data_IF_240729928463
#
_entry.id   IF_240729928463
#
_cell.length_a   1.000
_cell.length_b   1.000
_cell.length_c   1.000
_cell.angle_alpha   90.00
_cell.angle_beta   90.00
_cell.angle_gamma   90.00
#
_symmetry.space_group_name_H-M   'P 1'
#
loop_
_entity.id
_entity.type
_entity.pdbx_description
1 polymer ?
#
# COMPACT_ATOMS: atom_id res chain seq x y z
N UNK A 1 20.69 -4.72 7.97
CA UNK A 1 20.55 -5.65 7.02
C UNK A 1 19.18 -5.56 6.29
N UNK A 2 19.39 -4.98 5.35
CA UNK A 2 17.64 -4.52 4.32
C UNK A 2 17.09 -6.13 4.17
N UNK A 3 16.22 -6.60 4.81
CA UNK A 3 15.58 -7.75 4.73
C UNK A 3 14.88 -7.37 3.08
N UNK A 4 15.11 -8.38 2.31
CA UNK A 4 14.75 -8.33 0.97
C UNK A 4 13.04 -8.78 0.73
N UNK A 5 12.30 -7.58 0.90
CA UNK A 5 10.94 -8.06 0.81
C UNK A 5 10.97 -8.47 -0.72
N UNK A 6 9.77 -9.54 -0.26
CA UNK A 6 9.09 -10.00 -1.66
C UNK A 6 8.25 -9.81 -1.91
N UNK A 7 7.53 -8.88 -3.05
CA UNK A 7 6.09 -8.61 -3.73
C UNK A 7 5.59 -10.06 -4.65
N UNK A 8 4.36 -9.98 -4.29
CA UNK A 8 3.49 -10.43 -5.39
C UNK A 8 3.44 -10.13 -6.46
N UNK A 9 3.57 -10.75 -7.60
CA UNK A 9 3.01 -11.02 -9.05
C UNK A 9 1.97 -11.63 -9.33
N UNK A 10 1.17 -11.36 -10.71
CA UNK A 10 0.12 -11.92 -11.04
C UNK A 10 0.02 -11.43 -12.74
N UNK A 11 -0.18 -12.66 -13.56
CA UNK A 11 -0.30 -12.68 -15.08
C UNK A 11 -2.12 -12.44 -15.37
N UNK A 12 -2.68 -12.27 -14.39
CA UNK A 12 -4.34 -12.14 -14.39
C UNK A 12 -4.66 -10.45 -14.49
N UNK A 13 -5.90 -10.76 -15.51
CA UNK A 13 -6.18 -9.20 -15.77
C UNK A 13 -6.77 -8.46 -14.41
N UNK A 14 -6.10 -7.79 -14.24
CA UNK A 14 -6.50 -7.12 -13.37
C UNK A 14 -7.33 -5.45 -13.17
N UNK A 15 -8.30 -4.79 -13.01
CA UNK A 15 -9.00 -3.84 -12.67
C UNK A 15 -8.32 -2.44 -12.77
N UNK A 16 -6.55 -2.61 -12.06
CA UNK A 16 -6.13 -1.57 -12.34
C UNK A 16 -4.95 -1.29 -13.20
N UNK A 17 -5.15 -2.70 -14.22
CA UNK A 17 -4.53 -2.60 -15.70
C UNK A 17 -5.30 -2.25 -16.56
N UNK A 18 -6.09 -1.78 -16.12
CA UNK A 18 -7.52 -1.30 -17.51
C UNK A 18 -7.10 0.05 -17.51
N UNK A 19 -7.20 0.69 -16.24
CA UNK A 19 -6.96 2.01 -15.99
C UNK A 19 -6.39 2.48 -14.78
N UNK A 20 -5.00 2.50 -14.76
CA UNK A 20 -4.37 2.41 -14.04
C UNK A 20 -4.58 3.90 -13.24
N UNK A 21 -4.30 5.08 -13.32
CA UNK A 21 -5.02 6.36 -13.07
C UNK A 21 -5.97 6.58 -12.42
N UNK A 22 -6.86 5.73 -13.04
CA UNK A 22 -8.57 6.18 -11.56
C UNK A 22 -7.56 5.90 -10.21
N UNK A 23 -6.93 4.61 -9.90
CA UNK A 23 -6.76 4.42 -8.94
C UNK A 23 -6.16 5.48 -8.28
N UNK A 24 -5.32 6.13 -8.69
CA UNK A 24 -4.36 7.58 -8.49
C UNK A 24 -5.69 8.46 -8.26
N UNK A 25 -7.06 8.67 -8.82
CA UNK A 25 -7.84 10.12 -8.54
C UNK A 25 -8.37 9.97 -7.61
N UNK A 26 -8.38 10.76 -6.68
CA UNK A 26 -8.65 11.15 -5.30
C UNK A 26 -10.42 11.45 -5.67
N UNK A 27 -10.84 12.43 -6.51
CA UNK A 27 -12.32 12.42 -6.54
C UNK A 27 -13.32 10.61 -6.94
N UNK A 28 -12.40 10.15 -7.65
CA UNK A 28 -13.02 9.08 -8.27
C UNK A 28 -12.55 7.53 -7.77
N UNK A 29 -12.06 7.89 -6.41
CA UNK A 29 -11.43 6.88 -4.84
C UNK A 29 -12.64 5.83 -5.20
N UNK A 30 -14.08 6.17 -5.15
CA UNK A 30 -15.49 5.27 -5.04
C UNK A 30 -15.61 4.40 -5.79
N UNK A 31 -14.93 4.72 -6.94
CA UNK A 31 -15.16 4.60 -8.30
C UNK A 31 -13.88 3.14 -8.43
N UNK A 32 -12.36 3.27 -7.99
CA UNK A 32 -11.66 3.08 -8.01
C UNK A 32 -11.97 1.85 -6.89
N UNK A 33 -12.32 2.45 -5.85
CA UNK A 33 -12.44 0.87 -4.26
C UNK A 33 -13.53 0.06 -4.68
N UNK A 34 -14.71 0.14 -5.61
CA UNK A 34 -15.79 -0.68 -6.11
C UNK A 34 -15.13 -1.49 -7.32
N UNK A 35 -13.97 -1.24 -7.84
CA UNK A 35 -13.15 -2.23 -8.72
C UNK A 35 -12.44 -2.88 -8.31
N UNK A 36 -11.90 -2.93 -6.88
CA UNK A 36 -10.92 -3.60 -6.02
C UNK A 36 -11.95 -5.02 -5.80
N UNK A 37 -13.25 -4.87 -5.32
CA UNK A 37 -14.46 -5.77 -4.68
C UNK A 37 -14.16 -7.22 -5.00
N UNK A 38 -14.14 -7.45 -6.44
CA UNK A 38 -13.93 -8.14 -7.19
C UNK A 38 -12.50 -8.90 -7.71
N UNK A 39 -11.74 -7.77 -7.28
CA UNK A 39 -10.18 -8.46 -7.46
C UNK A 39 -9.51 -9.30 -6.99
N UNK A 40 -9.22 -10.69 -7.81
CA UNK A 40 -8.69 -11.70 -7.18
C UNK A 40 -6.91 -11.76 -6.48
N UNK A 41 -6.67 -10.92 -7.01
CA UNK A 41 -5.57 -10.20 -6.52
C UNK A 41 -5.07 -9.01 -5.00
N UNK A 42 -6.64 -8.81 -4.53
CA UNK A 42 -7.24 -8.07 -3.27
C UNK A 42 -6.14 -7.84 -2.25
N UNK A 43 -6.06 -9.20 -1.93
CA UNK A 43 -5.16 -9.50 -0.79
C UNK A 43 -3.61 -9.13 -0.91
N UNK A 44 -3.44 -9.96 -2.11
CA UNK A 44 -1.87 -9.77 -2.52
C UNK A 44 -1.29 -8.41 -2.49
N UNK A 45 -2.59 -7.73 -2.88
CA UNK A 45 -2.27 -6.29 -3.21
C UNK A 45 -2.15 -5.47 -2.19
N UNK A 46 -3.02 -5.84 -1.19
CA UNK A 46 -2.58 -5.02 0.30
C UNK A 46 -1.41 -5.41 0.89
N UNK A 47 -0.74 -6.73 0.29
CA UNK A 47 0.16 -6.77 1.64
C UNK A 47 1.79 -6.58 0.17
N UNK A 48 1.29 -6.20 -0.81
CA UNK A 48 1.84 -5.49 -1.66
C UNK A 48 2.65 -4.01 -1.42
N UNK A 49 1.19 -3.03 -1.21
CA UNK A 49 1.52 -1.60 -0.69
C UNK A 49 1.94 -1.39 0.52
N UNK A 50 1.82 -2.77 1.57
CA UNK A 50 3.00 -2.52 2.80
C UNK A 50 4.29 -2.25 2.64
N UNK A 51 4.87 -3.69 1.78
CA UNK A 51 5.73 -4.69 1.69
C UNK A 51 6.68 -3.01 0.75
N UNK A 52 5.79 -2.64 -0.51
CA UNK A 52 6.73 -1.29 -0.56
C UNK A 52 6.89 -0.24 -0.24
N UNK A 53 5.79 0.36 1.00
CA UNK A 53 5.88 1.81 1.59
C UNK A 53 5.20 2.66 0.40
N UNK A 54 3.72 2.12 -0.26
CA UNK A 54 3.10 3.25 -0.80
C UNK A 54 2.56 3.60 -0.03
N UNK A 55 2.47 5.18 -0.25
CA UNK A 55 1.63 6.51 0.67
C UNK A 55 0.53 6.30 -0.41
N UNK A 56 0.50 6.71 -1.37
CA UNK A 56 -0.39 7.55 -2.27
C UNK A 56 -1.24 5.57 -3.06
N UNK A 57 -2.63 6.43 -3.25
CA UNK A 57 -3.56 5.84 -4.44
C UNK A 57 -4.64 4.58 -3.30
N UNK A 58 -5.43 4.11 -4.40
CA UNK A 58 -6.29 2.89 -4.19
C UNK A 58 -5.38 1.28 -4.33
N UNK A 59 -5.36 0.88 -2.84
CA UNK A 59 -4.67 -0.30 -2.90
C UNK A 59 -5.62 -1.65 -2.28
N UNK A 60 -5.68 -2.77 -2.81
CA UNK A 60 -6.49 -3.69 -1.79
C UNK A 60 -8.20 -3.01 -1.60
N UNK A 61 -7.82 -2.37 -2.19
CA UNK A 61 -9.67 -1.27 -2.08
C UNK A 61 -9.80 -0.63 -0.85
N UNK A 62 -8.67 0.54 -0.68
CA UNK A 62 -8.33 1.41 0.94
C UNK A 62 -7.86 2.48 0.09
N UNK A 63 -8.20 3.69 0.51
CA UNK A 63 -7.27 4.73 -0.26
C UNK A 63 -6.37 4.90 0.42
N UNK A 64 -4.62 5.53 0.41
CA UNK A 64 -4.03 5.59 1.04
C UNK A 64 -3.88 7.12 1.42
N UNK A 65 -3.29 7.42 2.29
CA UNK A 65 -3.91 8.71 2.95
C UNK A 65 -2.53 9.81 2.96
N UNK A 66 -1.67 9.48 1.87
CA UNK A 66 -0.69 10.11 1.47
C UNK A 66 0.43 10.00 2.37
N UNK A 67 1.54 10.77 2.70
CA UNK A 67 2.75 10.48 3.80
C UNK A 67 2.04 11.56 5.42
N UNK A 68 1.18 11.03 5.47
CA UNK A 68 0.94 10.59 6.98
C UNK A 68 0.91 9.87 8.33
N UNK A 69 2.30 9.60 8.70
CA UNK A 69 2.46 8.53 8.79
C UNK A 69 1.23 7.90 10.37
N UNK A 70 0.51 9.05 11.14
CA UNK A 70 0.07 8.08 11.99
C UNK A 70 -1.35 7.72 11.52
N UNK A 71 -2.51 8.28 10.26
CA UNK A 71 -2.86 7.71 9.15
C UNK A 71 -2.54 6.18 8.64
N UNK A 72 -1.16 6.83 7.90
CA UNK A 72 -0.24 5.54 7.22
C UNK A 72 -0.76 4.03 7.70
N UNK A 73 0.17 4.38 9.08
CA UNK A 73 -0.03 3.02 9.66
C UNK A 73 -1.12 2.44 10.27
N UNK A 74 -2.40 3.14 10.45
CA UNK A 74 -3.83 2.52 10.62
C UNK A 74 -4.10 2.07 9.30
N UNK A 75 -3.61 2.18 8.13
CA UNK A 75 -4.31 1.74 6.66
C UNK A 75 -3.83 0.82 6.14
N UNK A 76 -2.35 0.39 6.78
CA UNK A 76 -1.31 -0.71 6.67
C UNK A 76 -1.53 -1.82 7.51
N UNK A 77 -2.61 -1.48 8.87
CA UNK A 77 -3.11 -2.61 9.57
C UNK A 77 -4.27 -3.22 8.93
N UNK A 78 -5.01 -2.46 8.24
CA UNK A 78 -6.03 -3.03 7.43
C UNK A 78 -5.53 -3.71 6.50
N UNK A 79 -4.55 -3.25 5.92
CA UNK A 79 -4.18 -4.12 4.31
C UNK A 79 -3.58 -5.15 4.99
N UNK A 80 -3.20 -5.64 6.34
CA UNK A 80 -1.93 -7.27 6.53
C UNK A 80 -3.36 -7.75 7.06
N UNK A 81 -4.38 -7.27 7.37
CA UNK A 81 -5.66 -8.04 8.20
C UNK A 81 -6.39 -8.95 7.34
N UNK A 82 -6.45 -7.20 6.21
CA UNK A 82 -7.25 -7.93 4.96
C UNK A 82 -6.44 -8.67 4.12
N UNK A 83 -4.94 -8.99 3.86
CA UNK A 83 -4.34 -9.95 3.22
C UNK A 83 -4.31 -11.28 4.15
N UNK A 84 -4.45 -11.04 5.60
CA UNK A 84 -4.79 -12.35 6.08
C UNK A 84 -5.59 -13.51 6.10
N UNK A 85 -7.19 -12.49 6.23
CA UNK A 85 -8.41 -12.77 6.02
C UNK A 85 -8.64 -13.98 4.71
N UNK A 86 -7.60 -12.89 3.24
CA UNK A 86 -8.06 -13.50 2.15
C UNK A 86 -6.35 -14.34 1.12
N UNK A 87 -5.72 -15.08 2.68
CA UNK A 87 -4.51 -15.56 2.01
C UNK A 87 -4.34 -17.04 1.68
N UNK A 88 -5.68 -17.61 2.49
CA UNK A 88 -6.18 -19.02 1.89
C UNK A 88 -6.81 -18.91 0.62
N UNK A 89 -7.52 -18.13 0.45
CA UNK A 89 -8.04 -18.10 -0.61
C UNK A 89 -7.10 -17.72 -2.00
N UNK A 90 -6.74 -16.69 -1.89
CA UNK A 90 -5.83 -16.25 -3.02
C UNK A 90 -4.53 -16.88 -2.67
N UNK A 91 -4.03 -17.81 -2.09
CA UNK A 91 -2.43 -18.39 -2.37
C UNK A 91 -2.59 -19.83 -1.51
N UNK A 92 -3.23 -20.68 -1.00
CA UNK A 92 -3.57 -21.78 -0.35
C UNK A 92 -2.47 -21.85 0.73
N UNK A 93 -2.20 -22.80 0.70
CA UNK A 93 -0.98 -23.34 1.31
C UNK A 93 0.71 -22.80 1.00
N UNK A 94 0.84 -21.54 0.16
CA UNK A 94 1.91 -21.15 -0.16
C UNK A 94 2.88 -20.68 0.95
N UNK A 95 3.72 -20.58 1.23
CA UNK A 95 4.77 -19.55 2.05
C UNK A 95 4.85 -18.04 1.49
N UNK A 96 4.63 -17.38 2.69
CA UNK A 96 4.47 -15.94 2.71
C UNK A 96 5.83 -15.32 3.24
N UNK A 97 6.31 -14.24 2.49
CA UNK A 97 7.71 -14.09 3.21
C UNK A 97 7.37 -12.83 4.66
N UNK A 98 8.08 -12.43 5.46
CA UNK A 98 7.69 -11.61 6.11
C UNK A 98 7.27 -10.20 6.05
N UNK A 99 6.31 -9.82 6.36
CA UNK A 99 5.97 -8.28 5.78
C UNK A 99 6.88 -7.08 6.53
N UNK A 100 7.94 -6.51 6.49
CA UNK A 100 8.59 -4.95 6.92
C UNK A 100 7.80 -4.56 7.86
N UNK A 101 8.47 -4.54 9.34
CA UNK A 101 8.19 -3.66 10.32
C UNK A 101 7.27 -2.76 9.81
N UNK A 102 6.04 -2.59 10.28
CA UNK A 102 5.35 -0.90 9.89
C UNK A 102 5.62 0.10 10.77
N UNK A 103 5.95 0.16 11.58
CA UNK A 103 6.91 1.58 12.32
C UNK A 103 8.45 1.58 11.72
N UNK A 104 8.95 0.60 11.25
CA UNK A 104 9.83 1.29 10.44
C UNK A 104 9.52 1.92 8.66
N UNK A 105 8.91 1.63 8.33
CA UNK A 105 8.08 1.95 6.54
C UNK A 105 7.53 3.23 7.07
N UNK A 106 6.87 3.97 8.19
CA UNK A 106 6.30 5.35 8.78
C UNK A 106 7.27 6.33 9.25
N UNK A 107 8.73 5.88 9.05
CA UNK A 107 9.35 6.79 10.11
C UNK A 107 10.97 6.12 9.90
N UNK A 108 11.48 7.28 8.69
CA UNK A 108 12.36 7.43 8.77
C UNK A 108 13.19 7.99 7.56
N UNK A 109 11.95 9.16 7.29
CA UNK A 109 12.31 10.64 6.67
C UNK A 109 12.92 11.64 7.73
N UNK A 110 14.23 11.41 8.32
CA UNK A 110 14.37 12.35 9.45
C UNK A 110 15.65 12.92 8.41
N UNK A 111 15.66 13.29 6.87
CA UNK A 111 16.31 14.43 6.18
C UNK A 111 15.45 15.85 5.31
N UNK A 112 14.60 15.95 6.36
CA UNK A 112 14.26 17.66 5.47
C UNK A 112 15.13 18.32 5.86
N UNK A 113 15.82 18.91 4.47
CA UNK A 113 16.52 19.77 5.16
C UNK A 113 16.26 21.12 5.32
N UNK A 114 16.54 21.62 6.53
CA UNK A 114 15.86 23.04 7.57
C UNK A 114 15.69 23.96 6.07
N UNK A 115 14.55 24.45 5.56
CA UNK A 115 14.34 25.44 5.09
C UNK A 115 14.51 26.77 5.69
N UNK A 116 15.95 27.37 5.27
CA UNK A 116 15.92 28.74 5.05
C UNK A 116 16.13 29.65 6.22
N UNK A 117 16.52 29.69 7.17
CA UNK A 117 17.60 31.19 7.87
C UNK A 117 16.45 32.32 7.04
N UNK A 118 15.12 33.32 8.17
CA UNK A 118 15.12 34.11 8.43
C UNK A 118 15.85 35.10 7.77
N UNK A 119 16.51 35.75 6.88
CA UNK A 119 17.00 36.93 7.06
C UNK A 119 17.41 37.98 7.82
N UNK A 120 19.12 37.93 7.24
CA UNK A 120 20.01 39.21 7.93
C UNK A 120 18.75 40.72 7.50
N UNK A 121 18.05 41.58 8.11
CA UNK A 121 17.98 43.42 8.21
C UNK A 121 18.56 43.93 9.15
#
# INVERSE_FOLDING_TARGET
MRTEVRVFHTEQDLPCTEDPELFFDLYQKRRAISRCQECPFRGRCGYNAVALGATHGVWGGVMLPGRYPPKLQRTYVRLVEQFEQRRADELGDAAVGPLPDLLAITGQDEDYPDTESRGAA
#
